data_IF_668847132274
#
_entry.id   IF_668847132274
#
_cell.length_a   1.000
_cell.length_b   1.000
_cell.length_c   1.000
_cell.angle_alpha   90.00
_cell.angle_beta   90.00
_cell.angle_gamma   90.00
#
_symmetry.space_group_name_H-M   'P 1'
#
loop_
_entity.id
_entity.type
_entity.pdbx_description
1 polymer ?
#
# COMPACT_ATOMS: atom_id res chain seq x y z
N UNK A 1 -8.36 -3.54 -14.59
CA UNK A 1 -8.97 -2.71 -13.75
C UNK A 1 -8.84 -1.88 -13.24
N UNK A 2 -8.51 -0.52 -13.08
CA UNK A 2 -7.88 1.21 -12.92
C UNK A 2 -8.44 1.08 -11.12
N UNK A 3 -8.33 0.37 -10.39
CA UNK A 3 -8.74 0.74 -9.43
C UNK A 3 -8.06 1.66 -8.12
N UNK A 4 -9.16 2.41 -7.59
CA UNK A 4 -8.09 3.66 -6.88
C UNK A 4 -8.92 2.94 -5.28
N UNK A 5 -7.99 3.14 -4.50
CA UNK A 5 -7.35 2.50 -3.11
C UNK A 5 -7.59 3.54 -2.13
N UNK A 6 -8.26 3.13 -0.71
CA UNK A 6 -8.11 4.39 0.10
C UNK A 6 -7.59 3.62 1.43
N UNK A 7 -7.00 4.30 2.15
CA UNK A 7 -5.93 3.76 3.58
C UNK A 7 -7.31 3.41 4.65
N UNK A 8 -6.74 2.63 5.41
CA UNK A 8 -7.96 2.86 6.44
C UNK A 8 -7.14 3.10 7.92
N UNK A 9 -7.67 4.00 8.25
CA UNK A 9 -7.63 4.92 9.60
C UNK A 9 -7.19 4.13 10.23
N UNK A 10 -7.05 2.70 10.54
CA UNK A 10 -6.79 1.56 11.76
C UNK A 10 -5.88 1.56 11.31
N UNK A 11 -5.07 1.91 10.53
CA UNK A 11 -3.55 1.16 10.22
C UNK A 11 -2.53 2.65 10.29
N UNK A 12 -1.67 2.01 11.35
CA UNK A 12 -0.77 3.32 11.09
C UNK A 12 0.67 3.04 10.34
N UNK A 13 1.34 3.76 9.79
CA UNK A 13 2.78 3.94 8.98
C UNK A 13 3.83 4.91 9.52
N UNK A 14 4.64 3.78 10.44
CA UNK A 14 5.78 4.23 11.26
C UNK A 14 6.80 3.88 10.47
N UNK A 15 8.10 4.89 10.05
CA UNK A 15 9.04 4.77 9.65
C UNK A 15 9.97 4.80 10.79
N UNK A 16 10.97 3.51 10.89
CA UNK A 16 11.86 3.16 11.58
C UNK A 16 13.38 3.20 11.40
N UNK A 17 14.29 4.33 11.17
CA UNK A 17 15.62 4.23 10.73
C UNK A 17 15.32 4.06 8.92
N UNK A 18 15.98 3.18 8.77
CA UNK A 18 15.80 2.54 7.11
C UNK A 18 14.35 1.56 6.73
N UNK A 19 13.73 1.15 7.63
CA UNK A 19 12.98 0.78 7.69
C UNK A 19 11.19 0.98 8.02
N UNK A 20 10.24 0.80 6.70
CA UNK A 20 8.81 1.33 6.94
C UNK A 20 7.68 0.24 7.48
N UNK A 21 6.99 0.50 7.98
CA UNK A 21 6.47 -0.30 9.31
C UNK A 21 4.90 0.06 9.33
N UNK A 22 3.82 -0.89 9.16
CA UNK A 22 2.44 -0.56 9.23
C UNK A 22 2.38 -1.71 10.19
N UNK A 23 1.45 -0.81 11.32
CA UNK A 23 0.90 -1.42 12.36
C UNK A 23 -0.46 -1.15 12.40
N UNK A 24 -1.51 -2.13 12.68
CA UNK A 24 -2.97 -1.85 12.83
C UNK A 24 -3.14 -1.79 13.95
N UNK A 25 -3.85 -0.24 14.51
CA UNK A 25 -4.09 -0.18 15.54
C UNK A 25 -5.15 -0.73 16.54
N UNK A 26 -5.95 -1.53 15.94
CA UNK A 26 -7.71 -2.35 15.88
C UNK A 26 -7.26 -3.55 16.46
N UNK A 27 -6.02 -4.22 16.77
CA UNK A 27 -6.04 -5.98 16.77
C UNK A 27 -6.01 -5.71 18.70
N UNK A 28 -6.62 -6.85 18.67
CA UNK A 28 -6.96 -6.80 20.67
C UNK A 28 -5.66 -7.66 21.09
N UNK A 29 -5.51 -7.13 21.99
CA UNK A 29 -4.13 -8.14 22.95
C UNK A 29 -4.51 -9.52 22.47
N UNK A 30 -3.98 -9.82 21.81
CA UNK A 30 -3.53 -11.83 21.58
C UNK A 30 -3.61 -12.35 19.99
N UNK A 31 -4.38 -11.07 18.88
CA UNK A 31 -4.18 -11.40 17.81
C UNK A 31 -2.48 -11.30 17.45
N UNK A 32 -2.33 -11.96 16.65
CA UNK A 32 -0.06 -11.45 16.14
C UNK A 32 -0.14 -10.51 16.03
N UNK A 33 0.63 -9.38 16.69
CA UNK A 33 0.96 -8.06 15.98
C UNK A 33 1.52 -8.59 14.20
N UNK A 34 0.60 -8.12 13.66
CA UNK A 34 1.11 -8.14 12.15
C UNK A 34 1.82 -6.84 11.61
N UNK A 35 3.27 -7.26 12.07
CA UNK A 35 3.97 -5.87 11.85
C UNK A 35 4.52 -6.04 10.19
N UNK A 36 4.12 -5.44 8.81
CA UNK A 36 4.22 -5.51 7.92
C UNK A 36 5.68 -4.59 7.35
N UNK A 37 6.42 -5.29 7.27
CA UNK A 37 7.91 -4.85 7.06
C UNK A 37 7.48 -4.08 5.38
N UNK A 38 7.78 -2.62 5.03
CA UNK A 38 7.43 -2.43 3.29
C UNK A 38 8.69 -2.02 3.19
N UNK A 39 9.03 -2.86 1.87
CA UNK A 39 10.56 -1.80 1.21
C UNK A 39 10.08 -0.76 0.82
N UNK A 40 10.99 0.12 0.12
CA UNK A 40 11.34 1.54 -0.15
C UNK A 40 10.23 1.49 -1.16
N UNK A 41 10.44 1.04 -2.00
CA UNK A 41 9.27 1.23 -2.91
C UNK A 41 7.95 0.55 -2.41
N UNK A 42 7.68 -0.08 -1.57
CA UNK A 42 6.07 -0.58 -0.89
C UNK A 42 5.86 0.79 0.00
N UNK A 43 6.54 0.96 0.61
CA UNK A 43 6.40 2.29 1.37
C UNK A 43 6.29 3.34 0.36
N UNK A 44 7.01 3.34 -0.35
CA UNK A 44 6.23 4.21 -1.67
C UNK A 44 4.52 4.35 -2.45
N UNK A 45 4.31 3.12 -2.55
CA UNK A 45 3.29 2.64 -3.07
C UNK A 45 2.02 3.23 -1.88
N UNK A 46 2.42 2.94 -0.21
CA UNK A 46 1.20 3.14 0.08
C UNK A 46 1.25 4.60 0.48
N UNK A 47 2.34 5.53 0.57
CA UNK A 47 2.19 7.35 0.77
C UNK A 47 1.48 7.62 -0.67
N UNK A 48 1.25 7.00 -1.58
CA UNK A 48 0.44 7.22 -2.97
C UNK A 48 -0.91 6.93 -2.95
N UNK A 49 -1.11 6.41 -1.78
CA UNK A 49 -2.70 5.80 -1.94
C UNK A 49 -3.44 6.88 -0.71
N UNK A 50 -4.02 7.58 -1.57
CA UNK A 50 -4.63 9.04 -0.93
C UNK A 50 -6.48 8.34 -0.75
N UNK A 51 -6.91 7.65 -1.95
CA UNK A 51 -8.14 7.47 -2.30
C UNK A 51 -8.54 7.82 -3.73
N UNK A 52 -7.70 8.74 -4.42
CA UNK A 52 -7.77 9.06 -5.65
C UNK A 52 -6.92 8.92 -6.59
N UNK A 53 -6.10 8.45 -6.39
CA UNK A 53 -4.97 7.86 -7.53
C UNK A 53 -5.65 6.26 -7.52
N UNK A 54 -5.29 5.67 -8.93
CA UNK A 54 -5.86 4.34 -9.52
C UNK A 54 -4.52 3.85 -9.17
N UNK A 55 -4.36 2.58 -9.45
CA UNK A 55 -3.49 1.43 -8.84
C UNK A 55 -2.43 1.38 -10.13
N UNK A 56 -2.45 2.13 -11.36
CA UNK A 56 -1.99 2.47 -12.95
C UNK A 56 -1.32 3.81 -12.94
N UNK A 57 -2.18 4.62 -11.77
CA UNK A 57 -1.17 6.10 -11.84
C UNK A 57 -0.14 5.94 -11.01
N UNK A 58 -0.69 5.29 -9.55
CA UNK A 58 0.47 4.54 -8.69
C UNK A 58 1.67 4.08 -9.23
N UNK A 59 1.44 2.91 -9.97
CA UNK A 59 2.33 2.51 -10.74
C UNK A 59 3.33 3.15 -11.47
N UNK A 60 2.83 3.89 -12.30
CA UNK A 60 3.90 4.96 -13.56
C UNK A 60 4.31 5.76 -12.58
N UNK A 61 4.14 6.83 -11.11
CA UNK A 61 4.57 7.74 -10.58
C UNK A 61 6.26 6.43 -10.07
N UNK A 62 5.71 5.37 -9.59
CA UNK A 62 6.79 4.11 -9.19
C UNK A 62 7.77 4.12 -10.04
N UNK A 63 7.21 4.02 -11.76
CA UNK A 63 7.91 4.05 -12.53
C UNK A 63 9.34 5.11 -12.85
N UNK A 64 8.69 5.82 -12.89
CA UNK A 64 9.50 7.13 -12.78
C UNK A 64 10.61 7.88 -11.46
N UNK A 65 9.90 7.24 -10.92
CA UNK A 65 10.46 7.28 -9.33
C UNK A 65 11.79 6.26 -9.10
N UNK A 66 11.41 5.25 -9.86
CA UNK A 66 12.38 4.36 -9.44
C UNK A 66 13.22 3.33 -10.75
N UNK A 67 14.53 3.35 -10.70
CA UNK A 67 15.00 2.52 -11.89
C UNK A 67 14.52 1.04 -12.10
N UNK A 68 12.99 0.77 -12.04
CA UNK A 68 12.96 -0.94 -12.32
C UNK A 68 12.07 -1.25 -13.47
N UNK A 69 11.75 -1.68 -13.80
CA UNK A 69 10.77 -2.72 -15.36
C UNK A 69 8.89 -2.33 -14.50
N UNK A 70 8.48 -2.65 -15.87
CA UNK A 70 6.96 -2.01 -15.80
C UNK A 70 6.75 -3.67 -15.24
N UNK A 71 7.40 -4.86 -15.46
CA UNK A 71 7.05 -5.76 -15.16
C UNK A 71 7.32 -6.56 -13.50
N UNK A 72 7.97 -6.11 -12.78
CA UNK A 72 8.49 -5.87 -11.65
C UNK A 72 7.75 -4.99 -10.80
N UNK A 73 7.80 -3.67 -11.27
CA UNK A 73 6.68 -2.71 -10.52
C UNK A 73 4.70 -3.02 -10.58
N UNK A 74 4.38 -3.76 -11.20
CA UNK A 74 3.38 -4.01 -11.68
C UNK A 74 2.80 -5.69 -10.40
N UNK A 75 4.13 -6.17 -10.65
CA UNK A 75 4.16 -7.62 -9.96
C UNK A 75 4.37 -6.94 -8.30
N UNK A 76 5.07 -6.49 -7.54
CA UNK A 76 5.46 -5.39 -6.32
C UNK A 76 4.17 -5.01 -5.95
N UNK A 77 3.67 -3.78 -6.96
CA UNK A 77 2.34 -3.19 -6.70
C UNK A 77 1.00 -4.15 -6.28
N UNK A 78 1.16 -5.28 -7.43
CA UNK A 78 -0.20 -6.68 -7.46
C UNK A 78 0.26 -7.08 -5.35
N UNK A 79 1.00 -7.44 -5.45
CA UNK A 79 1.74 -8.48 -4.36
C UNK A 79 1.36 -7.12 -3.03
N UNK A 80 1.70 -6.56 -2.86
CA UNK A 80 1.54 -5.66 -1.64
C UNK A 80 0.33 -5.12 -1.54
N UNK A 81 -0.73 -4.37 -3.05
CA UNK A 81 -2.25 -4.11 -2.52
C UNK A 81 -2.89 -5.35 -2.06
N UNK A 82 -2.59 -6.73 -2.35
CA UNK A 82 -3.46 -7.92 -1.96
C UNK A 82 -2.88 -8.44 -0.37
N UNK A 83 -1.62 -7.77 -0.09
CA UNK A 83 -1.29 -8.35 1.43
C UNK A 83 -1.99 -6.91 2.04
N UNK A 84 -2.23 -6.06 1.76
CA UNK A 84 -2.70 -4.85 2.54
C UNK A 84 -4.53 -5.06 2.33
N UNK A 85 -4.70 -5.32 1.46
CA UNK A 85 -6.36 -5.44 1.44
C UNK A 85 -6.34 -6.80 2.35
N UNK A 86 -5.49 -7.98 2.44
CA UNK A 86 -5.82 -9.17 3.49
C UNK A 86 -5.28 -8.57 4.49
N UNK A 87 -5.02 -7.94 5.05
CA UNK A 87 -4.73 -7.25 6.13
C UNK A 87 -5.61 -6.56 7.08
N UNK A 88 -6.51 -5.42 5.67
CA UNK A 88 -7.67 -4.67 6.02
C UNK A 88 -7.41 -3.51 6.29
N UNK A 89 -5.83 -2.77 6.19
CA UNK A 89 -5.09 -1.88 5.98
C UNK A 89 -5.45 -0.98 4.43
N UNK A 90 -6.37 -1.52 3.53
CA UNK A 90 -6.62 -0.57 2.73
C UNK A 90 -7.84 -1.28 2.52
N UNK A 91 -8.79 -0.20 1.36
CA UNK A 91 -9.77 -0.45 0.97
C UNK A 91 -10.25 0.29 -0.51
N UNK A 92 -10.68 -0.60 -1.40
CA UNK A 92 -10.65 -0.26 -2.53
C UNK A 92 -12.20 0.74 -2.13
N UNK A 93 -11.86 2.34 -2.88
CA UNK A 93 -12.97 3.15 -2.76
C UNK A 93 -13.55 3.29 -3.90
N UNK A 94 -15.01 3.33 -3.09
CA UNK A 94 -16.22 3.14 -3.89
C UNK A 94 -16.18 4.26 -5.36
N UNK A 95 -15.21 5.16 -5.29
CA UNK A 95 -15.51 6.64 -6.12
C UNK A 95 -14.32 6.57 -7.16
N UNK A 96 -14.63 5.47 -7.78
CA UNK A 96 -13.50 5.41 -9.08
C UNK A 96 -14.31 5.82 -10.04
N UNK A 97 -13.86 7.03 -11.36
CA UNK A 97 -14.61 7.58 -12.04
C UNK A 97 -15.67 6.85 -12.69
N UNK A 98 -16.35 6.63 -12.90
CA UNK A 98 -17.54 6.10 -13.88
C UNK A 98 -17.61 6.48 -15.20
#
# INVERSE_FOLDING_TARGET
MDKVYSKNPDVVFRKIADECILVPIKNRVGDMECIYTLSEVAARIWELIDGRKSSSEINRDILNEYDVSPENAERDLRELFMQLEDAGSIREAKDGPS
#
